data_IF_525473273141
#
_entry.id   IF_525473273141
#
_cell.length_a   1.000
_cell.length_b   1.000
_cell.length_c   1.000
_cell.angle_alpha   90.00
_cell.angle_beta   90.00
_cell.angle_gamma   90.00
#
_symmetry.space_group_name_H-M   'P 1'
#
loop_
_entity.id
_entity.type
_entity.pdbx_description
1 polymer ?
#
# COMPACT_ATOMS: atom_id res chain seq x y z
N UNK A 1 54.42 14.80 54.85
CA UNK A 1 53.48 14.94 54.37
C UNK A 1 52.86 16.30 53.41
N UNK A 2 53.18 15.91 52.02
CA UNK A 2 52.27 16.55 50.71
C UNK A 2 52.27 15.24 50.09
N UNK A 3 50.58 15.79 50.21
CA UNK A 3 49.69 15.02 49.26
C UNK A 3 49.29 15.82 48.07
N UNK A 4 49.80 14.74 46.99
CA UNK A 4 49.51 15.39 45.88
C UNK A 4 48.05 14.86 45.24
N UNK A 5 46.59 15.62 44.76
CA UNK A 5 45.70 15.23 44.40
C UNK A 5 46.06 15.45 43.14
N UNK A 6 45.93 14.27 41.85
CA UNK A 6 45.56 14.61 41.07
C UNK A 6 43.94 14.55 40.35
N UNK A 7 43.41 15.89 39.93
CA UNK A 7 42.24 15.61 39.05
C UNK A 7 42.52 15.29 37.71
N UNK A 8 41.74 14.06 37.36
CA UNK A 8 41.38 13.78 36.02
C UNK A 8 40.06 14.26 35.53
N UNK A 9 40.35 15.20 34.29
CA UNK A 9 38.84 15.71 33.48
C UNK A 9 38.54 14.26 32.69
N UNK A 10 37.76 13.87 32.97
CA UNK A 10 36.99 12.91 31.61
C UNK A 10 36.45 13.72 30.73
N UNK A 11 36.69 13.56 28.97
CA UNK A 11 36.01 14.32 28.46
C UNK A 11 34.45 13.42 28.13
N UNK A 12 33.53 14.12 28.39
CA UNK A 12 32.31 14.32 28.15
C UNK A 12 32.00 14.01 26.36
N UNK A 13 31.87 12.64 26.00
CA UNK A 13 31.60 13.09 24.68
C UNK A 13 30.01 13.31 23.83
N UNK A 14 29.39 14.01 23.32
CA UNK A 14 28.05 14.24 23.15
C UNK A 14 28.21 14.03 22.17
N UNK A 15 27.35 12.38 21.94
CA UNK A 15 26.47 11.49 20.84
C UNK A 15 25.42 12.55 20.34
N UNK A 16 25.76 13.14 19.16
CA UNK A 16 24.84 13.66 18.00
C UNK A 16 24.61 12.49 17.76
N UNK A 17 22.95 12.06 17.50
CA UNK A 17 22.17 11.30 16.90
C UNK A 17 22.05 11.71 15.28
N UNK A 18 22.54 11.06 14.59
CA UNK A 18 22.71 10.78 13.24
C UNK A 18 21.04 10.26 13.02
N UNK A 19 20.19 10.70 12.24
CA UNK A 19 19.17 10.47 12.13
C UNK A 19 19.16 9.27 11.14
N UNK A 20 19.18 8.16 10.80
CA UNK A 20 19.07 7.12 9.84
C UNK A 20 18.61 6.83 8.98
N UNK A 21 19.08 7.40 7.66
CA UNK A 21 18.22 7.28 6.88
C UNK A 21 17.77 5.96 6.40
N UNK A 22 16.69 5.61 5.90
CA UNK A 22 16.15 4.35 5.45
C UNK A 22 16.20 4.62 3.93
N UNK A 23 16.17 3.19 2.84
CA UNK A 23 15.95 3.46 1.68
C UNK A 23 14.78 3.77 1.51
N UNK A 24 14.84 4.21 0.11
CA UNK A 24 13.44 4.85 -0.34
C UNK A 24 12.57 3.76 -1.39
N UNK A 25 11.69 3.22 -0.66
CA UNK A 25 10.99 2.22 -1.44
C UNK A 25 10.09 2.61 -2.49
N UNK A 26 9.54 1.90 -3.46
CA UNK A 26 8.80 1.78 -4.52
C UNK A 26 6.92 1.52 -4.06
N UNK A 27 6.54 2.92 -4.48
CA UNK A 27 5.14 2.85 -4.43
C UNK A 27 4.32 4.53 -4.34
N UNK A 28 3.17 4.84 -4.24
CA UNK A 28 2.52 5.93 -4.08
C UNK A 28 2.66 6.76 -2.73
N UNK A 29 3.09 7.95 -2.74
CA UNK A 29 3.05 8.71 -1.51
C UNK A 29 2.81 10.07 -1.58
N UNK A 30 2.03 10.45 -0.57
CA UNK A 30 1.11 11.46 -0.65
C UNK A 30 1.87 12.73 0.63
N UNK A 31 1.76 14.06 0.16
CA UNK A 31 2.12 14.60 1.06
C UNK A 31 1.03 14.87 2.48
N UNK A 32 1.55 15.17 3.33
CA UNK A 32 1.20 15.31 4.77
C UNK A 32 0.10 16.31 4.52
N UNK A 33 -1.25 16.14 4.85
CA UNK A 33 -2.00 17.62 5.28
C UNK A 33 -2.70 18.12 3.56
N UNK A 34 -2.04 17.38 2.84
CA UNK A 34 -1.96 17.59 1.40
C UNK A 34 -3.14 16.60 0.23
N UNK A 35 -3.16 17.22 -0.80
CA UNK A 35 -3.92 16.32 -1.90
C UNK A 35 -2.82 15.78 -2.81
N UNK A 36 -1.31 16.45 -2.73
CA UNK A 36 -0.38 16.19 -4.10
C UNK A 36 -0.07 14.49 -3.57
N UNK A 37 0.34 13.96 -4.47
CA UNK A 37 0.81 12.94 -4.51
C UNK A 37 1.64 12.17 -5.56
N UNK A 38 2.72 11.78 -5.61
CA UNK A 38 3.90 11.03 -6.21
C UNK A 38 4.21 9.41 -6.73
N UNK A 39 4.04 8.99 -7.20
CA UNK A 39 4.53 7.45 -7.62
C UNK A 39 5.80 7.31 -7.77
N UNK A 40 6.47 6.51 -6.82
CA UNK A 40 8.45 6.46 -6.83
C UNK A 40 8.78 4.75 -7.06
N UNK A 41 9.17 4.76 -7.92
CA UNK A 41 9.55 3.29 -8.68
C UNK A 41 11.35 3.54 -8.65
N UNK A 42 11.56 2.08 -8.18
CA UNK A 42 13.13 1.84 -8.41
C UNK A 42 13.70 1.76 -9.80
N UNK A 43 14.87 1.94 -10.04
CA UNK A 43 15.22 1.72 -11.26
C UNK A 43 16.67 1.16 -10.87
N UNK A 44 17.64 0.36 -12.16
CA UNK A 44 19.00 -0.14 -11.38
C UNK A 44 19.78 1.03 -11.29
N UNK A 45 19.78 2.35 -11.44
CA UNK A 45 20.70 3.28 -11.52
C UNK A 45 19.60 4.73 -10.93
N UNK A 46 18.64 4.19 -10.02
CA UNK A 46 18.20 5.50 -9.52
C UNK A 46 16.94 5.26 -8.93
N UNK A 47 16.17 6.60 -8.80
CA UNK A 47 14.60 6.02 -8.52
C UNK A 47 14.06 7.02 -9.92
N UNK A 48 13.00 6.91 -10.23
CA UNK A 48 12.52 7.32 -10.94
C UNK A 48 10.71 8.08 -10.05
N UNK A 49 11.02 9.02 -10.39
CA UNK A 49 9.33 9.52 -9.94
C UNK A 49 8.18 9.93 -10.46
N UNK A 50 7.11 9.67 -10.92
CA UNK A 50 6.25 9.72 -11.58
C UNK A 50 5.24 10.91 -10.93
N UNK A 51 4.90 12.14 -11.78
CA UNK A 51 4.05 13.08 -11.28
C UNK A 51 3.18 12.95 -12.64
N UNK A 52 1.53 13.56 -12.12
CA UNK A 52 0.84 13.38 -13.18
C UNK A 52 1.08 13.57 -15.06
N UNK A 53 2.12 14.71 -14.84
CA UNK A 53 2.38 15.42 -16.30
C UNK A 53 3.91 14.78 -16.46
N UNK A 54 4.47 14.49 -15.44
CA UNK A 54 6.21 14.28 -15.83
C UNK A 54 6.98 13.52 -15.06
N UNK A 55 7.67 12.92 -15.60
CA UNK A 55 8.38 11.70 -15.16
C UNK A 55 10.15 12.15 -14.88
N UNK A 56 10.71 11.90 -13.77
CA UNK A 56 11.83 12.95 -12.94
C UNK A 56 12.82 11.61 -12.53
N UNK A 57 14.28 11.67 -13.29
CA UNK A 57 14.58 10.20 -12.85
C UNK A 57 15.78 10.81 -11.85
N UNK A 58 15.87 10.78 -10.89
CA UNK A 58 16.33 11.02 -9.79
C UNK A 58 17.92 9.95 -9.66
N UNK A 59 18.96 10.59 -9.50
CA UNK A 59 20.37 9.64 -9.08
C UNK A 59 20.26 9.54 -7.80
N UNK A 60 21.43 8.65 -7.36
CA UNK A 60 22.00 8.68 -6.05
C UNK A 60 23.14 9.60 -5.60
N UNK A 61 22.73 10.27 -4.43
CA UNK A 61 23.32 11.50 -4.11
C UNK A 61 25.10 11.34 -4.34
N UNK A 62 25.23 10.06 -3.50
CA UNK A 62 26.52 9.79 -3.43
C UNK A 62 26.63 9.22 -1.67
N UNK A 63 27.65 8.19 -1.68
CA UNK A 63 28.39 7.22 -0.38
C UNK A 63 27.88 8.53 0.94
N UNK A 64 27.95 9.74 0.60
CA UNK A 64 28.10 10.43 1.97
C UNK A 64 26.61 11.03 1.90
N UNK A 65 25.95 11.08 1.44
CA UNK A 65 24.00 11.01 1.64
C UNK A 65 23.74 9.76 1.06
N UNK A 66 23.82 8.47 2.17
CA UNK A 66 22.97 6.96 2.03
C UNK A 66 21.59 7.71 1.76
N UNK A 67 20.75 7.49 1.08
CA UNK A 67 19.31 7.09 0.50
C UNK A 67 18.96 8.06 0.25
N UNK A 68 19.75 8.93 -0.27
CA UNK A 68 19.41 10.49 -0.83
C UNK A 68 19.38 10.26 -2.82
N UNK A 69 18.73 10.59 -3.03
CA UNK A 69 18.55 11.19 -4.36
C UNK A 69 18.28 12.24 -5.14
N UNK A 70 19.11 12.96 -6.36
CA UNK A 70 18.90 13.64 -6.62
C UNK A 70 18.77 14.05 -8.29
N UNK A 71 18.05 15.21 -8.56
CA UNK A 71 17.37 15.24 -9.55
C UNK A 71 17.49 16.42 -10.18
N UNK A 72 18.67 17.16 -11.30
CA UNK A 72 18.43 18.40 -11.62
C UNK A 72 17.60 18.89 -12.91
N UNK A 73 16.88 20.18 -12.67
CA UNK A 73 15.89 20.55 -13.55
C UNK A 73 16.05 21.61 -13.85
N UNK A 74 16.65 21.38 -15.44
CA UNK A 74 16.49 22.33 -16.04
C UNK A 74 15.77 23.89 -16.33
N UNK A 75 14.66 23.39 -16.77
CA UNK A 75 13.49 24.38 -16.78
C UNK A 75 14.01 25.28 -15.42
N UNK A 76 14.21 25.12 -14.49
CA UNK A 76 13.90 25.68 -13.07
C UNK A 76 15.62 25.84 -12.57
N UNK A 77 16.36 25.53 -12.99
CA UNK A 77 17.47 25.53 -12.24
C UNK A 77 18.24 24.97 -11.21
N UNK A 78 17.11 24.53 -10.58
CA UNK A 78 17.19 23.89 -9.45
C UNK A 78 17.43 22.42 -9.37
N UNK A 79 18.25 21.85 -8.41
CA UNK A 79 18.36 20.41 -7.95
C UNK A 79 17.34 20.01 -6.72
N UNK A 80 16.23 19.17 -7.53
CA UNK A 80 15.26 18.29 -6.28
C UNK A 80 16.33 17.06 -5.88
N UNK A 81 15.75 16.51 -4.64
CA UNK A 81 16.33 15.85 -3.31
C UNK A 81 14.86 15.02 -3.15
N UNK A 82 15.33 13.76 -3.08
CA UNK A 82 14.30 12.33 -2.03
C UNK A 82 15.27 12.03 -1.23
N UNK A 83 14.97 12.10 -0.14
CA UNK A 83 15.32 11.46 0.93
C UNK A 83 14.46 10.37 1.62
N UNK A 84 14.66 8.92 1.75
CA UNK A 84 13.93 8.00 3.01
C UNK A 84 14.34 8.23 4.31
N UNK A 85 12.92 8.62 5.43
CA UNK A 85 13.17 8.91 6.17
C UNK A 85 12.96 7.47 7.17
N UNK A 86 12.06 7.01 6.13
CA UNK A 86 11.51 5.12 7.02
C UNK A 86 11.16 4.62 5.60
N UNK A 87 10.44 2.98 6.44
CA UNK A 87 9.89 2.61 4.99
C UNK A 87 8.68 3.38 4.19
N UNK A 88 7.80 4.07 5.40
CA UNK A 88 6.56 4.74 5.10
C UNK A 88 6.40 5.97 4.38
N UNK A 89 7.80 6.86 4.80
CA UNK A 89 8.27 8.50 4.73
C UNK A 89 9.58 8.53 3.62
N UNK A 90 9.00 9.36 3.18
CA UNK A 90 10.53 10.14 2.36
C UNK A 90 10.26 12.06 2.34
N UNK A 91 11.23 12.25 2.24
CA UNK A 91 11.19 13.58 2.28
C UNK A 91 11.52 14.03 1.14
N UNK A 92 10.82 15.44 0.29
CA UNK A 92 11.41 15.98 -0.66
C UNK A 92 11.93 17.32 -0.46
N UNK A 93 12.85 17.62 -0.60
CA UNK A 93 13.48 19.05 -0.43
C UNK A 93 14.40 20.00 -1.92
N UNK A 94 14.39 20.94 -2.28
CA UNK A 94 15.41 21.02 -2.66
C UNK A 94 16.97 21.44 -2.03
N UNK A 95 17.62 21.16 -3.40
CA UNK A 95 19.18 20.94 -2.49
C UNK A 95 19.71 22.87 -2.34
N UNK A 96 19.17 23.35 -1.69
CA UNK A 96 20.02 24.80 -1.78
C UNK A 96 19.46 25.20 -0.07
N UNK A 97 20.43 25.87 0.62
CA UNK A 97 20.37 26.04 1.76
C UNK A 97 19.56 26.97 2.40
N UNK A 98 19.09 26.48 3.47
CA UNK A 98 17.61 26.63 4.44
C UNK A 98 16.44 26.48 3.73
N UNK A 99 16.84 25.45 3.02
CA UNK A 99 15.32 24.70 2.07
C UNK A 99 14.50 23.96 3.73
N UNK A 100 13.27 23.82 3.76
CA UNK A 100 12.42 23.17 4.52
C UNK A 100 11.71 22.01 3.91
N UNK A 101 13.11 20.41 4.03
CA UNK A 101 11.87 19.53 3.17
C UNK A 101 10.45 19.44 3.64
N UNK A 102 9.50 18.96 2.60
CA UNK A 102 8.10 18.59 2.73
C UNK A 102 8.36 16.59 3.02
N UNK A 103 7.34 16.60 3.77
CA UNK A 103 6.98 15.13 4.07
C UNK A 103 5.83 14.04 3.35
N UNK A 104 6.62 13.29 2.87
CA UNK A 104 5.40 12.46 2.21
C UNK A 104 5.17 10.88 2.70
N UNK A 105 3.78 10.72 2.76
CA UNK A 105 3.88 9.19 3.08
C UNK A 105 2.85 8.30 2.78
N UNK A 106 3.88 7.06 2.13
CA UNK A 106 3.52 6.00 1.54
C UNK A 106 1.74 5.49 1.68
N UNK A 107 1.16 6.02 0.94
CA UNK A 107 0.16 4.72 0.92
C UNK A 107 -0.45 3.62 0.64
N UNK A 108 0.76 3.26 -0.64
CA UNK A 108 0.70 1.50 -1.10
C UNK A 108 1.50 1.49 -2.15
N UNK A 109 1.66 0.43 -2.89
CA UNK A 109 2.58 -0.29 -3.79
C UNK A 109 2.95 -1.53 -3.16
N UNK A 110 3.48 -2.12 -4.73
CA UNK A 110 4.42 -3.53 -4.34
C UNK A 110 5.41 -3.52 -3.50
N UNK A 111 5.07 -4.31 -2.12
CA UNK A 111 6.70 -3.89 -1.27
C UNK A 111 7.60 -4.59 -2.37
N UNK A 112 8.63 -3.95 -2.35
CA UNK A 112 9.64 -3.90 -3.13
C UNK A 112 9.88 -5.35 -2.47
N UNK A 113 10.74 -6.05 -3.56
CA UNK A 113 10.99 -7.39 -3.21
C UNK A 113 12.24 -7.72 -2.49
N UNK A 114 12.05 -7.04 -0.64
CA UNK A 114 13.06 -7.73 -0.09
C UNK A 114 13.07 -9.14 -0.04
N UNK A 115 13.43 -10.27 -0.24
CA UNK A 115 13.53 -11.73 0.26
C UNK A 115 12.64 -11.67 1.49
N UNK A 116 11.70 -12.41 1.46
CA UNK A 116 10.63 -12.34 2.46
C UNK A 116 11.89 -13.58 3.27
N UNK A 117 12.57 -12.52 4.02
CA UNK A 117 12.75 -13.31 5.54
C UNK A 117 11.29 -13.78 5.97
N UNK A 118 11.03 -14.76 6.22
CA UNK A 118 9.85 -15.84 6.98
C UNK A 118 9.54 -14.75 8.16
N UNK A 119 8.32 -14.10 8.59
CA UNK A 119 8.26 -12.77 9.00
C UNK A 119 8.05 -13.60 10.25
N UNK A 120 9.31 -14.02 10.95
CA UNK A 120 9.37 -14.42 12.37
C UNK A 120 8.52 -13.86 13.12
N UNK A 121 6.85 -14.35 13.68
CA UNK A 121 5.87 -13.64 14.30
C UNK A 121 7.26 -13.08 15.55
N UNK A 122 7.50 -12.70 15.82
CA UNK A 122 7.95 -11.49 16.74
C UNK A 122 7.37 -10.77 17.95
N UNK A 123 7.15 -10.24 18.80
CA UNK A 123 6.27 -10.39 19.79
C UNK A 123 5.67 -8.53 19.61
N UNK A 124 5.05 -8.06 18.15
CA UNK A 124 3.68 -7.56 17.98
C UNK A 124 2.68 -7.75 18.32
N UNK A 125 1.92 -7.45 19.69
CA UNK A 125 0.73 -7.76 20.04
C UNK A 125 -0.71 -7.59 18.73
N UNK A 126 -0.19 -7.80 17.56
CA UNK A 126 -1.44 -8.39 16.00
C UNK A 126 -1.65 -9.55 16.77
N UNK A 127 -3.28 -9.88 17.01
CA UNK A 127 -3.59 -10.97 17.24
C UNK A 127 -3.77 -12.06 16.14
N UNK A 128 -2.85 -13.39 16.40
CA UNK A 128 -2.27 -14.32 15.20
C UNK A 128 -3.35 -14.59 13.71
N UNK A 129 -2.35 -14.23 12.47
CA UNK A 129 -2.63 -13.96 11.41
C UNK A 129 -4.04 -15.83 11.77
N UNK A 130 -5.04 -14.97 11.27
CA UNK A 130 -6.16 -16.36 11.64
C UNK A 130 -7.76 -15.76 11.11
N UNK A 131 -8.31 -14.69 12.55
CA UNK A 131 -9.61 -14.20 12.93
C UNK A 131 -10.13 -13.34 11.65
N UNK A 132 -9.48 -12.09 11.80
CA UNK A 132 -10.36 -10.56 11.24
C UNK A 132 -10.37 -11.03 9.80
N UNK A 133 -8.85 -11.45 8.96
CA UNK A 133 -9.05 -11.71 7.61
C UNK A 133 -10.00 -12.46 7.18
N UNK A 134 -10.45 -13.65 8.01
CA UNK A 134 -11.37 -14.84 7.56
C UNK A 134 -12.97 -13.72 7.83
N UNK A 135 -13.13 -13.21 8.88
CA UNK A 135 -14.16 -12.25 9.10
C UNK A 135 -14.39 -11.69 7.76
N UNK A 136 -13.79 -11.03 7.88
CA UNK A 136 -13.81 -9.64 6.33
C UNK A 136 -14.34 -10.78 5.13
N UNK A 137 -13.51 -12.44 4.89
CA UNK A 137 -14.34 -12.96 4.03
C UNK A 137 -14.96 -13.20 3.69
N UNK A 138 -15.84 -13.69 4.97
CA UNK A 138 -17.31 -14.30 5.27
C UNK A 138 -18.16 -13.11 5.15
N UNK A 139 -18.11 -11.87 5.25
CA UNK A 139 -18.82 -10.53 5.69
C UNK A 139 -19.10 -10.37 3.59
N UNK A 140 -17.54 -10.49 3.33
CA UNK A 140 -17.81 -10.43 1.74
C UNK A 140 -18.88 -10.87 0.83
N UNK A 141 -18.83 -12.24 1.74
CA UNK A 141 -19.32 -13.34 1.14
C UNK A 141 -20.92 -13.38 0.99
N UNK A 142 -21.04 -12.73 2.17
CA UNK A 142 -22.55 -12.44 2.75
C UNK A 142 -23.04 -11.36 1.72
N UNK A 143 -21.88 -10.06 1.68
CA UNK A 143 -22.59 -9.01 0.65
C UNK A 143 -23.26 -9.61 -0.73
N UNK A 144 -22.50 -10.49 -1.32
CA UNK A 144 -22.31 -11.54 -2.77
C UNK A 144 -23.90 -12.10 -2.83
N UNK A 145 -24.03 -12.45 -1.43
CA UNK A 145 -25.32 -13.53 -1.34
C UNK A 145 -26.81 -13.10 -0.96
N UNK A 146 -26.23 -11.89 0.15
CA UNK A 146 -27.69 -11.49 1.06
C UNK A 146 -28.05 -10.13 0.35
N UNK A 147 -28.42 -9.70 -0.94
CA UNK A 147 -28.94 -8.86 -1.26
C UNK A 147 -29.73 -7.31 -0.85
N UNK A 148 -30.29 -8.28 0.20
CA UNK A 148 -31.19 -6.94 1.15
C UNK A 148 -30.49 -6.69 1.91
N UNK A 149 -28.98 -7.01 2.47
CA UNK A 149 -28.29 -6.50 3.81
C UNK A 149 -26.72 -6.50 2.72
N UNK A 150 -26.87 -6.20 1.61
CA UNK A 150 -25.53 -5.84 0.62
C UNK A 150 -24.71 -4.92 1.11
N UNK A 151 -25.26 -3.83 1.67
CA UNK A 151 -24.89 -2.61 2.10
C UNK A 151 -23.98 -2.95 3.52
N UNK A 152 -24.87 -3.07 4.28
CA UNK A 152 -24.53 -3.61 5.62
C UNK A 152 -23.31 -4.60 5.90
N UNK A 153 -23.04 -5.97 4.98
CA UNK A 153 -22.27 -6.53 4.43
C UNK A 153 -21.22 -6.15 4.12
N UNK A 154 -20.71 -5.36 3.49
CA UNK A 154 -20.19 -4.70 2.56
C UNK A 154 -19.12 -3.79 3.41
N UNK A 155 -19.91 -3.14 4.26
CA UNK A 155 -19.34 -1.99 5.90
C UNK A 155 -18.71 -3.04 6.39
N UNK A 156 -19.66 -3.86 6.91
CA UNK A 156 -18.96 -5.02 7.69
C UNK A 156 -17.78 -5.77 7.48
N UNK A 157 -17.54 -6.05 5.95
CA UNK A 157 -16.50 -6.53 5.04
C UNK A 157 -15.15 -6.16 5.74
N UNK A 158 -15.42 -4.52 5.70
CA UNK A 158 -14.61 -3.25 5.39
C UNK A 158 -13.79 -3.00 6.54
N UNK A 159 -14.80 -3.17 7.70
CA UNK A 159 -14.77 -3.16 8.94
C UNK A 159 -13.48 -4.18 9.66
N UNK A 160 -14.12 -5.63 9.33
CA UNK A 160 -13.03 -6.88 9.35
C UNK A 160 -11.61 -6.38 8.79
N UNK A 161 -11.72 -5.99 7.84
CA UNK A 161 -10.30 -5.93 6.79
C UNK A 161 -9.57 -5.28 7.61
N UNK A 162 -10.08 -4.01 7.83
CA UNK A 162 -9.13 -2.65 8.57
C UNK A 162 -8.71 -3.30 9.57
N UNK A 163 -9.33 -4.04 10.61
CA UNK A 163 -8.69 -4.90 12.18
C UNK A 163 -7.56 -5.54 11.16
N UNK A 164 -7.90 -6.73 10.34
CA UNK A 164 -6.77 -7.06 10.07
C UNK A 164 -5.39 -6.60 9.34
N UNK A 165 -5.63 -5.11 9.27
CA UNK A 165 -4.43 -4.15 8.15
C UNK A 165 -3.55 -3.42 9.62
N UNK A 166 -4.60 -2.97 10.43
CA UNK A 166 -4.04 -1.74 10.82
C UNK A 166 -4.12 -2.19 12.56
N UNK A 167 -3.46 -1.52 13.84
CA UNK A 167 -2.94 -1.51 14.74
C UNK A 167 -4.98 -1.47 15.34
N UNK A 168 -4.91 -2.04 16.51
CA UNK A 168 -5.93 -1.97 17.37
C UNK A 168 -6.79 -0.82 17.50
N UNK A 169 -6.12 0.64 18.03
CA UNK A 169 -6.43 1.49 18.36
C UNK A 169 -7.38 2.33 16.81
N UNK A 170 -6.10 2.00 15.79
CA UNK A 170 -6.92 2.83 14.69
C UNK A 170 -8.11 2.29 13.56
N UNK A 171 -7.67 0.36 13.89
CA UNK A 171 -9.15 -0.13 13.40
C UNK A 171 -10.67 0.08 14.33
N UNK A 172 -10.31 0.12 15.88
CA UNK A 172 -11.80 0.39 16.26
C UNK A 172 -11.90 1.61 15.96
N UNK A 173 -11.29 3.10 15.70
CA UNK A 173 -11.32 4.47 15.30
C UNK A 173 -12.82 4.20 13.89
N UNK A 174 -12.06 3.25 13.15
CA UNK A 174 -12.27 2.89 12.03
C UNK A 174 -13.70 2.22 12.28
N UNK A 175 -13.93 1.13 13.25
CA UNK A 175 -14.95 0.07 13.25
C UNK A 175 -16.19 1.33 14.17
N UNK A 176 -15.76 2.65 14.60
CA UNK A 176 -17.17 3.35 15.16
C UNK A 176 -17.42 4.12 13.83
N UNK A 177 -16.54 4.81 12.91
CA UNK A 177 -16.87 5.32 11.69
C UNK A 177 -18.25 4.31 11.30
N UNK A 178 -17.65 3.42 10.50
CA UNK A 178 -18.67 2.25 10.60
C UNK A 178 -19.67 1.95 10.69
N UNK A 179 -20.01 1.71 12.16
CA UNK A 179 -21.01 1.69 12.92
C UNK A 179 -22.15 2.90 13.11
N UNK A 180 -21.53 3.96 12.75
CA UNK A 180 -22.31 5.12 13.07
C UNK A 180 -22.97 5.43 10.94
N UNK A 181 -21.99 4.92 10.02
CA UNK A 181 -23.04 4.49 9.01
C UNK A 181 -24.23 3.63 8.93
N UNK A 182 -23.35 2.26 9.51
CA UNK A 182 -24.72 1.22 9.55
C UNK A 182 -25.87 1.82 10.53
N UNK A 183 -25.91 2.33 11.76
CA UNK A 183 -26.77 2.92 12.48
C UNK A 183 -27.81 3.54 11.39
N UNK A 184 -27.62 4.35 10.56
CA UNK A 184 -28.14 5.19 9.33
C UNK A 184 -29.39 4.24 8.61
N UNK A 185 -29.03 3.22 8.42
CA UNK A 185 -29.63 2.02 7.71
C UNK A 185 -30.35 0.60 8.21
N UNK A 186 -29.57 0.18 9.44
CA UNK A 186 -29.92 -0.91 10.44
C UNK A 186 -31.06 -0.21 11.63
N UNK A 187 -32.01 -0.86 11.66
CA UNK A 187 -33.06 -0.41 12.36
C UNK A 187 -33.01 -1.31 14.32
N UNK A 188 -32.30 -2.00 14.04
CA UNK A 188 -31.34 -2.58 15.38
C UNK A 188 -30.60 -2.53 16.13
N UNK A 189 -30.81 -2.21 17.58
CA UNK A 189 -30.16 -2.18 18.58
C UNK A 189 -29.00 -2.54 18.57
N UNK A 190 -28.54 -3.56 17.91
CA UNK A 190 -27.34 -4.79 17.68
C UNK A 190 -26.21 -4.52 16.77
N UNK A 191 -25.09 -4.37 16.82
CA UNK A 191 -24.16 -4.83 15.54
C UNK A 191 -24.98 -5.62 14.62
N UNK A 192 -24.60 -5.89 13.17
CA UNK A 192 -25.15 -6.70 12.50
C UNK A 192 -23.50 -7.41 12.16
N UNK A 193 -22.47 -7.78 11.97
CA UNK A 193 -21.36 -8.13 12.02
C UNK A 193 -20.56 -7.89 14.00
N UNK A 194 -20.88 -8.59 15.27
CA UNK A 194 -20.51 -8.24 16.06
C UNK A 194 -18.66 -8.81 15.79
N UNK A 195 -18.24 -9.52 15.38
CA UNK A 195 -17.21 -10.43 15.29
C UNK A 195 -16.10 -9.25 13.77
N UNK A 196 -16.57 -8.00 13.37
CA UNK A 196 -16.47 -7.00 12.96
C UNK A 196 -16.30 -5.65 13.78
N UNK A 197 -17.70 -5.77 14.07
CA UNK A 197 -17.70 -4.24 14.85
C UNK A 197 -18.08 -4.53 16.34
N UNK A 198 -17.40 -5.07 17.30
CA UNK A 198 -17.71 -5.44 18.73
C UNK A 198 -18.93 -3.96 19.29
N UNK A 199 -19.73 -5.05 20.35
CA UNK A 199 -21.10 -4.38 20.47
C UNK A 199 -20.47 -3.12 21.65
N UNK A 200 -19.22 -2.84 22.07
CA UNK A 200 -18.86 -1.92 22.88
C UNK A 200 -18.70 -0.39 21.56
N UNK A 201 -17.79 -0.66 20.56
CA UNK A 201 -17.99 0.19 19.62
C UNK A 201 -19.05 0.51 18.80
N UNK A 202 -20.04 -0.07 18.77
CA UNK A 202 -21.04 -0.09 18.43
C UNK A 202 -22.17 1.02 19.34
N UNK A 203 -22.36 0.94 20.43
CA UNK A 203 -22.72 1.21 21.85
C UNK A 203 -21.95 3.25 21.36
N UNK A 204 -20.61 2.84 21.34
CA UNK A 204 -19.94 4.02 21.48
C UNK A 204 -20.25 4.91 20.16
N UNK A 205 -21.04 4.32 19.37
CA UNK A 205 -21.35 4.74 17.72
C UNK A 205 -22.80 6.02 18.38
N UNK A 206 -23.27 4.86 19.24
CA UNK A 206 -24.73 5.57 19.22
C UNK A 206 -24.81 7.30 19.84
N UNK A 207 -23.72 7.30 21.07
CA UNK A 207 -23.56 8.69 21.39
C UNK A 207 -23.36 9.97 20.49
N UNK A 208 -23.06 9.57 19.05
CA UNK A 208 -23.03 10.44 18.34
C UNK A 208 -24.63 11.06 17.45
N UNK A 209 -25.33 9.77 17.81
CA UNK A 209 -26.41 10.15 17.28
C UNK A 209 -27.86 11.27 18.07
N UNK A 210 -27.18 11.31 19.43
CA UNK A 210 -27.74 12.00 20.02
C UNK A 210 -27.35 13.48 20.05
N UNK A 211 -26.44 13.96 19.08
CA UNK A 211 -25.97 15.14 18.61
C UNK A 211 -26.77 15.88 17.84
N UNK A 212 -27.43 15.05 16.90
CA UNK A 212 -28.21 15.43 16.14
C UNK A 212 -29.80 15.87 16.98
N UNK A 213 -29.96 14.92 17.81
CA UNK A 213 -31.44 15.29 18.80
C UNK A 213 -31.35 15.60 19.67
N UNK A 214 -29.98 16.43 20.18
CA UNK A 214 -30.21 16.80 21.53
C UNK A 214 -31.25 17.98 21.20
N UNK A 215 -32.19 18.32 22.39
CA UNK A 215 -32.73 20.10 22.95
C UNK A 215 -33.40 20.64 21.40
N UNK A 216 -33.21 21.01 20.28
CA UNK A 216 -33.32 21.80 19.42
C UNK A 216 -34.06 20.89 18.30
N UNK A 217 -34.25 20.17 18.24
CA UNK A 217 -35.07 18.94 17.58
C UNK A 217 -36.62 19.29 18.11
N UNK A 218 -36.44 18.95 19.73
CA UNK A 218 -38.21 19.24 20.50
C UNK A 218 -38.39 20.58 20.24
N UNK A 219 -37.87 21.64 19.37
CA UNK A 219 -38.38 23.30 19.37
C UNK A 219 -39.03 23.45 18.20
N UNK A 220 -39.05 22.60 17.24
CA UNK A 220 -39.19 22.15 15.49
C UNK A 220 -40.52 21.83 15.65
N UNK A 221 -41.53 21.31 16.69
CA UNK A 221 -42.76 20.54 15.90
C UNK A 221 -44.27 21.38 15.78
N UNK A 222 -43.93 22.23 15.35
CA UNK A 222 -45.12 23.07 15.19
C UNK A 222 -45.86 23.64 13.89
N UNK A 223 -44.74 23.37 12.77
CA UNK A 223 -45.54 23.36 11.24
C UNK A 223 -44.55 22.52 10.51
N UNK A 224 -45.40 21.32 9.85
CA UNK A 224 -44.28 21.37 8.20
C UNK A 224 -43.89 22.03 7.64
N UNK A 225 -42.18 22.16 6.86
CA UNK A 225 -42.21 22.93 6.46
C UNK A 225 -43.28 23.05 5.06
N UNK A 226 -43.46 23.93 4.80
CA UNK A 226 -44.31 24.10 3.34
C UNK A 226 -43.90 23.50 2.11
N UNK A 227 -44.46 22.30 1.27
CA UNK A 227 -43.88 21.83 0.13
C UNK A 227 -43.44 22.30 -0.31
N UNK A 228 -41.77 22.65 -0.64
CA UNK A 228 -41.18 23.07 -1.38
C UNK A 228 -41.52 23.43 -2.70
N UNK A 229 -41.28 24.64 -3.13
CA UNK A 229 -41.75 25.10 -4.74
C UNK A 229 -41.21 24.20 -5.55
N UNK A 230 -42.77 24.19 -6.48
CA UNK A 230 -42.60 22.94 -7.52
C UNK A 230 -41.41 23.13 -8.42
N UNK A 231 -40.93 24.71 -8.57
CA UNK A 231 -39.27 24.50 -9.08
C UNK A 231 -38.41 23.68 -8.49
N UNK A 232 -38.20 23.76 -7.02
CA UNK A 232 -37.45 22.89 -6.25
C UNK A 232 -37.43 20.99 -6.24
N UNK A 233 -38.92 20.69 -7.03
CA UNK A 233 -39.04 19.42 -7.43
C UNK A 233 -38.66 19.10 -8.08
N UNK A 234 -38.18 19.87 -9.87
CA UNK A 234 -38.56 19.26 -11.04
C UNK A 234 -36.77 19.58 -10.83
N UNK A 235 -36.12 20.66 -10.51
CA UNK A 235 -34.33 20.71 -9.99
C UNK A 235 -33.64 19.43 -9.39
N UNK A 236 -34.30 19.00 -8.61
CA UNK A 236 -34.41 17.52 -7.66
C UNK A 236 -34.50 16.61 -8.63
N UNK A 237 -35.65 16.21 -9.26
CA UNK A 237 -35.44 15.39 -10.61
C UNK A 237 -34.55 15.33 -11.70
N UNK A 238 -33.94 16.77 -12.19
CA UNK A 238 -32.81 16.50 -12.85
C UNK A 238 -31.88 15.77 -12.18
N UNK A 239 -31.32 16.66 -10.67
CA UNK A 239 -29.90 16.25 -10.75
C UNK A 239 -29.72 14.68 -9.79
N UNK A 240 -31.20 14.00 -9.89
CA UNK A 240 -31.16 12.61 -9.73
C UNK A 240 -31.00 11.91 -10.74
N UNK A 241 -31.75 12.17 -11.97
CA UNK A 241 -31.12 12.01 -13.51
C UNK A 241 -29.38 11.89 -13.78
N UNK A 242 -29.70 13.48 -13.53
CA UNK A 242 -27.90 13.39 -13.92
C UNK A 242 -26.63 12.65 -12.90
N UNK A 243 -27.13 12.17 -11.51
CA UNK A 243 -26.28 11.23 -11.07
C UNK A 243 -26.12 10.12 -11.76
N UNK A 244 -28.18 9.23 -11.46
CA UNK A 244 -28.21 8.23 -12.31
C UNK A 244 -27.52 8.14 -13.43
N UNK A 245 -27.20 8.86 -14.33
CA UNK A 245 -26.45 8.72 -15.70
C UNK A 245 -25.13 8.71 -15.18
N UNK A 246 -24.64 9.45 -14.35
CA UNK A 246 -23.12 9.72 -14.13
C UNK A 246 -23.18 8.15 -13.67
N UNK A 247 -23.76 7.42 -12.48
CA UNK A 247 -23.38 5.97 -11.80
C UNK A 247 -23.51 4.98 -12.69
N UNK A 248 -24.37 4.36 -14.18
CA UNK A 248 -24.35 4.14 -14.82
C UNK A 248 -22.71 4.27 -16.05
N UNK A 249 -22.61 5.22 -16.30
CA UNK A 249 -21.13 5.68 -16.89
C UNK A 249 -20.21 5.14 -16.04
N UNK A 250 -20.04 5.84 -14.86
CA UNK A 250 -19.03 5.02 -13.85
C UNK A 250 -18.85 3.44 -13.58
N UNK A 251 -20.20 2.60 -13.84
CA UNK A 251 -20.15 1.30 -13.86
C UNK A 251 -19.63 0.50 -15.15
N UNK A 252 -20.29 1.18 -15.87
CA UNK A 252 -19.72 0.11 -17.57
C UNK A 252 -17.97 0.71 -17.54
N UNK A 253 -17.55 2.16 -16.92
CA UNK A 253 -15.97 2.25 -17.11
C UNK A 253 -15.46 0.86 -15.76
N UNK A 254 -15.58 0.70 -14.88
CA UNK A 254 -15.27 0.06 -13.82
C UNK A 254 -15.32 -1.25 -14.22
N UNK A 255 -16.88 -1.79 -15.19
CA UNK A 255 -16.51 -3.21 -16.06
C UNK A 255 -15.55 -3.10 -17.06
N UNK A 256 -15.31 -2.25 -17.90
CA UNK A 256 -14.11 -2.25 -19.04
C UNK A 256 -12.62 -2.30 -17.90
N UNK A 257 -12.59 -1.34 -17.37
CA UNK A 257 -11.67 -1.90 -16.35
C UNK A 257 -11.11 -2.85 -15.67
N UNK A 258 -12.26 -3.67 -15.17
CA UNK A 258 -11.81 -5.14 -14.65
C UNK A 258 -11.57 -6.43 -15.83
N UNK A 259 -12.41 -5.84 -17.08
CA UNK A 259 -12.59 -6.80 -18.21
C UNK A 259 -11.04 -6.71 -18.68
N UNK A 260 -10.36 -5.67 -18.55
CA UNK A 260 -8.72 -5.00 -18.94
C UNK A 260 -7.26 -5.90 -18.14
N UNK A 261 -8.05 -5.66 -16.99
CA UNK A 261 -7.43 -6.22 -15.65
C UNK A 261 -7.43 -8.03 -15.95
N UNK A 262 -8.44 -8.46 -15.70
CA UNK A 262 -8.88 -10.20 -16.37
C UNK A 262 -8.16 -10.16 -17.67
N UNK A 263 -7.94 -9.37 -18.63
CA UNK A 263 -6.87 -10.36 -19.99
C UNK A 263 -5.34 -9.51 -19.98
N UNK A 264 -4.98 -8.64 -18.86
CA UNK A 264 -4.17 -8.55 -18.64
C UNK A 264 -3.67 -9.90 -17.68
N UNK A 265 -3.90 -10.51 -16.47
CA UNK A 265 -3.84 -11.56 -16.14
C UNK A 265 -3.51 -12.79 -16.96
N UNK A 266 -4.51 -13.08 -17.40
CA UNK A 266 -4.49 -14.00 -18.41
C UNK A 266 -2.94 -13.73 -19.48
N UNK A 267 -3.34 -12.83 -19.92
CA UNK A 267 -1.69 -12.62 -20.52
C UNK A 267 -0.49 -12.91 -19.88
N UNK A 268 0.07 -12.78 -18.58
CA UNK A 268 0.53 -12.79 -17.48
C UNK A 268 0.96 -14.14 -17.72
N UNK A 269 -0.08 -14.80 -17.22
CA UNK A 269 -0.10 -16.37 -17.33
C UNK A 269 0.62 -17.32 -18.37
N UNK A 270 -0.22 -16.53 -19.48
CA UNK A 270 0.19 -17.29 -21.11
C UNK A 270 1.98 -17.15 -21.14
N UNK A 271 2.60 -15.68 -20.77
CA UNK A 271 3.75 -15.53 -20.48
C UNK A 271 4.90 -16.84 -19.21
N UNK A 272 4.17 -16.60 -18.34
CA UNK A 272 4.62 -17.81 -17.48
C UNK A 272 4.87 -18.68 -18.07
N UNK A 273 3.86 -19.43 -18.47
CA UNK A 273 4.04 -21.06 -19.18
C UNK A 273 4.78 -20.64 -20.39
N UNK A 274 4.50 -19.73 -21.44
CA UNK A 274 6.07 -19.74 -22.06
C UNK A 274 7.71 -19.45 -21.51
N UNK A 275 7.83 -19.06 -20.79
CA UNK A 275 8.74 -19.12 -19.79
C UNK A 275 9.17 -20.29 -19.30
N UNK A 276 7.89 -21.08 -18.70
CA UNK A 276 8.67 -22.05 -18.05
C UNK A 276 8.70 -23.41 -19.15
N UNK A 277 8.16 -23.18 -20.16
CA UNK A 277 8.88 -24.06 -21.03
C UNK A 277 9.65 -23.87 -22.23
N UNK A 278 10.40 -22.59 -21.98
CA UNK A 278 11.45 -22.18 -22.83
C UNK A 278 12.52 -22.50 -21.56
N UNK A 279 12.52 -22.49 -20.60
CA UNK A 279 13.69 -22.73 -19.46
C UNK A 279 13.50 -24.72 -19.75
N UNK A 280 12.42 -24.98 -19.50
CA UNK A 280 12.56 -26.84 -19.68
C UNK A 280 13.33 -27.17 -20.80
N UNK A 281 13.42 -26.37 -22.34
CA UNK A 281 13.70 -26.32 -23.52
C UNK A 281 15.23 -25.93 -23.33
N UNK A 282 15.38 -25.49 -23.09
CA UNK A 282 16.86 -24.43 -22.42
C UNK A 282 17.90 -25.89 -21.56
N UNK A 283 17.00 -26.32 -20.52
CA UNK A 283 17.51 -27.42 -19.40
C UNK A 283 17.76 -28.73 -20.26
N UNK A 284 16.98 -29.28 -20.65
CA UNK A 284 17.41 -30.12 -21.95
C UNK A 284 18.61 -30.06 -23.23
N UNK A 285 19.00 -28.64 -23.63
CA UNK A 285 19.84 -28.65 -24.52
C UNK A 285 21.11 -28.31 -23.97
N UNK A 286 21.05 -28.03 -22.32
CA UNK A 286 22.31 -27.69 -21.42
C UNK A 286 22.61 -29.16 -21.27
N UNK A 287 21.50 -30.70 -20.64
CA UNK A 287 21.97 -31.86 -20.62
C UNK A 287 22.54 -32.32 -21.51
N UNK A 288 22.21 -31.99 -23.24
CA UNK A 288 22.52 -32.65 -24.04
C UNK A 288 23.72 -32.36 -24.33
N UNK A 289 24.13 -30.99 -24.38
CA UNK A 289 25.52 -30.24 -24.43
C UNK A 289 26.35 -30.79 -23.59
N UNK A 290 26.09 -31.57 -22.46
CA UNK A 290 27.08 -31.52 -20.83
C UNK A 290 27.28 -33.35 -21.79
N UNK A 291 26.40 -33.83 -22.01
CA UNK A 291 26.71 -35.37 -22.08
C UNK A 291 27.58 -35.52 -23.32
N UNK A 292 27.89 -34.06 -24.77
CA UNK A 292 29.05 -34.57 -25.82
C UNK A 292 30.05 -34.08 -25.05
N UNK A 293 29.92 -33.63 -24.14
CA UNK A 293 31.25 -33.05 -23.80
C UNK A 293 31.78 -34.08 -22.56
N UNK A 294 30.98 -34.77 -22.13
CA UNK A 294 31.38 -35.38 -21.37
C UNK A 294 32.02 -37.00 -22.06
N UNK A 295 31.15 -37.35 -23.31
CA UNK A 295 31.50 -38.28 -23.96
C UNK A 295 32.54 -37.66 -24.89
N UNK A 296 33.02 -36.52 -25.38
CA UNK A 296 34.23 -36.00 -25.86
C UNK A 296 35.36 -36.36 -25.11
N UNK A 297 35.35 -35.85 -23.83
CA UNK A 297 36.20 -36.09 -22.69
C UNK A 297 36.84 -37.57 -22.65
N UNK A 298 35.56 -38.51 -22.82
CA UNK A 298 35.96 -40.03 -22.40
C UNK A 298 37.03 -40.17 -23.56
N UNK A 299 36.78 -40.14 -24.50
CA UNK A 299 37.36 -40.17 -26.10
C UNK A 299 38.72 -39.92 -26.19
N UNK A 300 39.29 -38.33 -25.56
CA UNK A 300 40.25 -38.06 -25.43
C UNK A 300 41.02 -38.61 -24.54
N UNK A 301 40.55 -39.49 -23.43
CA UNK A 301 41.25 -40.02 -22.24
C UNK A 301 41.33 -41.59 -22.78
N UNK A 302 40.58 -41.62 -23.59
CA UNK A 302 40.88 -43.51 -24.26
C UNK A 302 42.28 -42.93 -25.17
N UNK A 303 42.35 -42.06 -26.23
CA UNK A 303 43.20 -41.70 -27.19
C UNK A 303 44.66 -41.39 -26.36
N UNK A 304 44.72 -40.66 -25.36
CA UNK A 304 45.47 -40.56 -24.33
C UNK A 304 46.40 -41.93 -23.66
N UNK A 305 45.89 -42.82 -23.28
CA UNK A 305 45.99 -44.01 -22.93
C UNK A 305 46.89 -44.88 -23.68
N UNK A 306 46.07 -44.80 -24.98
CA UNK A 306 46.71 -45.52 -25.88
C UNK A 306 48.06 -45.29 -26.62
N UNK A 307 48.40 -44.38 -26.23
CA UNK A 307 50.08 -43.57 -26.64
C UNK A 307 49.92 -42.65 -27.94
N UNK A 308 48.76 -41.58 -28.11
CA UNK A 308 48.22 -41.25 -28.89
C UNK A 308 48.57 -41.72 -30.56
N UNK A 309 48.47 -43.26 -30.68
CA UNK A 309 47.67 -43.78 -31.69
C UNK A 309 46.07 -43.87 -31.99
N UNK A 310 46.18 -43.68 -32.90
CA UNK A 310 44.64 -44.02 -33.27
C UNK A 310 44.42 -45.56 -33.10
N UNK A 311 43.11 -46.12 -33.41
CA UNK A 311 43.16 -47.31 -33.74
C UNK A 311 42.95 -46.82 -35.32
N UNK A 312 43.27 -47.74 -36.62
CA UNK A 312 43.23 -47.59 -37.49
C UNK A 312 42.27 -48.81 -38.48
#
# INVERSE_FOLDING_TARGET
MIAGMMMTVMPGGISVALGQSAPVEDGTYMLEGGSYSISVERTDSGIMVHEPNKHSPYRPAGADRPNTYLFFNDNTGYTYGIRGVDSQTIEAFKDVEGNVPTRLKRLGGPPSARPIRAIDPGPSGAPPEGTDAEVARKYQALSNSDEANRQSWTACSAAALKRSLASGEEADAYGVQVAQMLRLIAVDDASPCPDAIPQALWDKAKGIDDLGKGKAATAATTKPPAPAPDADREERLRLNADMAAKAASDAERIKADKDGYAAAMAEAQRAREQYQRERETYEAEAARVKAAQDAYEAEMARYRAAGGRLPR
#
